data_IF_914231434080
#
_entry.id   IF_914231434080
#
_cell.length_a   1.000
_cell.length_b   1.000
_cell.length_c   1.000
_cell.angle_alpha   90.00
_cell.angle_beta   90.00
_cell.angle_gamma   90.00
#
_symmetry.space_group_name_H-M   'P 1'
#
loop_
_entity.id
_entity.type
_entity.pdbx_description
1 polymer ?
#
# COMPACT_ATOMS: atom_id res chain seq x y z
N UNK A 1 31.11 -23.62 46.86
CA UNK A 1 30.17 -22.21 46.63
C UNK A 1 31.02 -21.55 46.27
N UNK A 2 31.11 -20.97 45.08
CA UNK A 2 31.90 -19.61 44.73
C UNK A 2 31.16 -18.57 45.06
N UNK A 3 31.35 -17.16 45.51
CA UNK A 3 31.17 -15.98 45.85
C UNK A 3 30.52 -15.59 44.03
N UNK A 4 29.20 -14.94 43.61
CA UNK A 4 29.58 -14.05 42.81
C UNK A 4 29.91 -13.11 42.52
N UNK A 5 30.64 -12.32 41.67
CA UNK A 5 31.26 -11.15 41.50
C UNK A 5 30.32 -10.20 41.57
N UNK A 6 30.59 -9.04 42.65
CA UNK A 6 29.42 -8.19 42.98
C UNK A 6 29.72 -6.72 41.76
N UNK A 7 28.26 -7.00 40.85
CA UNK A 7 28.78 -5.89 39.40
C UNK A 7 29.15 -4.18 40.24
N UNK A 8 30.28 -3.50 39.45
CA UNK A 8 30.55 -2.12 39.90
C UNK A 8 29.22 -1.25 40.58
N UNK A 9 28.84 -1.30 41.47
CA UNK A 9 27.25 0.10 41.66
C UNK A 9 27.58 1.07 41.22
N UNK A 10 26.74 1.47 39.93
CA UNK A 10 26.27 2.97 39.77
C UNK A 10 25.80 2.77 37.71
N UNK A 11 26.50 1.73 37.81
CA UNK A 11 25.62 1.46 36.09
C UNK A 11 24.26 1.25 36.77
N UNK A 12 23.31 2.22 35.99
CA UNK A 12 21.66 1.89 36.04
C UNK A 12 21.41 0.81 34.98
N UNK A 13 21.15 -0.16 35.07
CA UNK A 13 20.98 -1.58 33.96
C UNK A 13 19.94 -1.33 33.16
N UNK A 14 18.63 -0.13 33.90
CA UNK A 14 17.53 -0.06 33.06
C UNK A 14 17.73 1.35 32.42
N UNK A 15 18.61 2.41 32.53
CA UNK A 15 19.36 3.04 31.66
C UNK A 15 19.95 2.68 30.48
N UNK A 16 20.93 1.66 30.50
CA UNK A 16 21.88 1.04 29.30
C UNK A 16 20.22 0.21 28.92
N UNK A 17 19.63 -0.69 28.87
CA UNK A 17 18.55 -1.13 28.24
C UNK A 17 17.59 -0.10 27.33
N UNK A 18 17.45 1.27 28.09
CA UNK A 18 16.66 2.12 27.12
C UNK A 18 17.90 2.27 26.13
N UNK A 19 18.78 2.96 26.57
CA UNK A 19 19.60 3.28 25.39
C UNK A 19 19.73 2.36 24.40
N UNK A 20 19.71 0.96 24.81
CA UNK A 20 19.95 0.30 23.71
C UNK A 20 18.83 -0.14 23.19
N UNK A 21 17.28 -0.29 23.43
CA UNK A 21 15.89 -0.03 22.65
C UNK A 21 16.18 1.03 21.97
N UNK A 22 16.00 2.42 22.27
CA UNK A 22 15.94 3.01 21.53
C UNK A 22 17.38 3.11 19.90
N UNK A 23 18.73 2.70 19.90
CA UNK A 23 19.61 2.69 19.14
C UNK A 23 19.10 1.46 18.51
N UNK A 24 18.12 0.09 18.71
CA UNK A 24 17.34 -1.01 17.80
C UNK A 24 16.40 -0.14 17.09
N UNK A 25 15.47 0.75 17.96
CA UNK A 25 13.97 1.45 17.21
C UNK A 25 14.94 2.09 16.28
N UNK A 26 15.77 2.80 16.25
CA UNK A 26 16.45 3.84 15.06
C UNK A 26 17.27 3.02 13.98
N UNK A 27 18.28 2.03 14.43
CA UNK A 27 18.13 1.34 13.24
C UNK A 27 16.99 0.13 12.69
N UNK A 28 16.23 0.02 13.67
CA UNK A 28 14.76 -0.60 12.65
C UNK A 28 14.31 0.39 11.44
N UNK A 29 14.23 1.84 12.08
CA UNK A 29 13.86 2.66 11.22
C UNK A 29 14.43 2.85 10.04
N UNK A 30 15.62 2.90 10.33
CA UNK A 30 16.37 3.36 8.89
C UNK A 30 16.58 2.22 7.90
N UNK A 31 16.76 0.82 8.52
CA UNK A 31 16.30 -0.05 7.98
C UNK A 31 14.65 0.16 6.78
N UNK A 32 14.07 -0.16 7.61
CA UNK A 32 12.76 0.28 7.12
C UNK A 32 12.46 1.13 6.46
N UNK A 33 12.77 2.39 6.33
CA UNK A 33 13.21 3.68 5.60
C UNK A 33 14.24 3.57 4.19
N UNK A 34 14.73 2.53 4.02
CA UNK A 34 15.59 1.65 2.93
C UNK A 34 15.28 0.73 2.41
N UNK A 35 14.24 0.25 2.22
CA UNK A 35 13.64 -0.97 2.01
C UNK A 35 14.65 -2.23 2.34
N UNK A 36 15.32 -2.37 3.07
CA UNK A 36 16.11 -3.07 4.32
C UNK A 36 14.80 -3.75 5.02
N UNK A 37 13.69 -4.96 4.14
CA UNK A 37 12.47 -5.51 4.87
C UNK A 37 13.22 -6.80 6.00
N UNK A 38 14.14 -7.21 5.28
CA UNK A 38 14.74 -8.90 5.99
C UNK A 38 15.77 -8.23 7.02
N UNK A 39 15.85 -7.01 7.21
CA UNK A 39 16.82 -6.94 8.45
C UNK A 39 15.60 -6.02 9.39
N UNK A 40 15.01 -5.32 8.89
CA UNK A 40 13.55 -4.81 9.51
C UNK A 40 12.65 -6.22 10.49
N UNK A 41 12.50 -7.58 9.60
CA UNK A 41 12.00 -8.58 10.60
C UNK A 41 13.10 -9.52 11.05
N UNK A 42 14.38 -9.26 11.03
CA UNK A 42 15.64 -10.25 12.29
C UNK A 42 15.42 -9.14 13.38
N UNK A 43 15.39 -7.88 13.84
CA UNK A 43 15.55 -6.92 14.96
C UNK A 43 14.22 -6.47 15.50
N UNK A 44 13.61 -6.44 14.55
CA UNK A 44 12.06 -6.29 15.05
C UNK A 44 11.37 -7.06 16.43
N UNK A 45 11.34 -8.48 16.09
CA UNK A 45 10.91 -8.84 17.10
C UNK A 45 12.29 -8.86 18.61
N UNK A 46 13.53 -8.45 18.38
CA UNK A 46 14.05 -7.99 19.39
C UNK A 46 13.84 -7.24 20.63
N UNK A 47 13.32 -6.06 19.84
CA UNK A 47 13.01 -5.14 20.09
C UNK A 47 11.15 -5.00 20.87
N UNK A 48 10.40 -5.81 20.13
CA UNK A 48 8.51 -5.86 20.58
C UNK A 48 8.69 -7.06 21.63
N UNK A 49 9.72 -7.95 21.81
CA UNK A 49 10.27 -8.55 23.43
C UNK A 49 10.08 -7.60 24.30
N UNK A 50 10.94 -6.76 24.29
CA UNK A 50 10.52 -5.36 25.50
C UNK A 50 9.28 -4.40 25.08
N UNK A 51 8.98 -4.31 23.74
CA UNK A 51 7.92 -3.25 23.91
C UNK A 51 7.07 -3.82 23.38
N UNK A 52 6.59 -4.97 23.69
CA UNK A 52 4.65 -5.36 22.89
C UNK A 52 3.76 -4.51 22.62
N UNK A 53 3.57 -3.13 23.20
CA UNK A 53 2.15 -2.08 23.20
C UNK A 53 2.61 -1.28 22.11
N UNK A 54 4.58 -1.56 21.19
CA UNK A 54 4.43 -0.13 20.17
C UNK A 54 3.53 -1.00 18.81
N UNK A 55 2.54 -0.08 18.80
CA UNK A 55 1.87 -0.44 17.73
C UNK A 55 2.43 -0.14 16.50
N UNK A 56 2.99 0.98 16.25
CA UNK A 56 3.91 1.59 15.30
C UNK A 56 5.20 0.10 14.81
N UNK A 57 5.44 -0.09 15.91
CA UNK A 57 7.02 -1.43 15.51
C UNK A 57 5.84 -3.07 14.78
N UNK A 58 4.92 -2.95 15.39
CA UNK A 58 4.14 -4.27 14.77
C UNK A 58 3.67 -3.72 14.00
N UNK A 59 3.06 -2.75 12.94
CA UNK A 59 2.83 -1.87 11.70
C UNK A 59 4.04 -2.01 10.73
N UNK A 60 5.71 -1.59 11.36
CA UNK A 60 6.70 -2.08 10.18
C UNK A 60 6.96 -3.44 10.59
N UNK A 61 6.89 -4.46 11.48
CA UNK A 61 7.61 -5.43 11.25
C UNK A 61 5.91 -6.25 10.30
N UNK A 62 4.70 -6.03 10.81
CA UNK A 62 3.59 -6.67 9.85
C UNK A 62 4.09 -6.38 7.95
N UNK A 63 3.92 -5.21 7.83
CA UNK A 63 4.39 -4.21 6.14
C UNK A 63 5.62 -5.10 5.79
N UNK A 64 6.88 -4.91 6.87
CA UNK A 64 8.08 -5.57 6.19
C UNK A 64 7.72 -7.34 5.99
N UNK A 65 6.97 -7.73 6.60
CA UNK A 65 6.74 -9.35 6.38
C UNK A 65 5.88 -9.89 5.20
N UNK A 66 4.91 -8.31 4.63
CA UNK A 66 4.26 -8.53 3.72
C UNK A 66 4.72 -8.74 2.41
N UNK A 67 5.96 -7.37 2.80
CA UNK A 67 6.43 -6.74 1.15
C UNK A 67 7.81 -8.54 1.07
N UNK A 68 8.26 -8.97 1.70
CA UNK A 68 8.73 -10.03 1.99
C UNK A 68 8.29 -11.49 1.84
N UNK A 69 6.51 -11.49 1.49
CA UNK A 69 5.51 -12.47 1.06
C UNK A 69 5.06 -13.31 2.23
N UNK A 70 5.74 -13.00 3.48
CA UNK A 70 5.26 -13.66 5.13
C UNK A 70 4.09 -13.51 5.01
N UNK A 71 3.45 -14.08 4.48
CA UNK A 71 1.77 -13.21 4.17
C UNK A 71 1.04 -13.92 6.17
N UNK A 72 1.45 -15.05 6.59
CA UNK A 72 0.82 -15.70 8.01
C UNK A 72 1.51 -14.92 8.66
N UNK A 73 2.44 -14.71 8.74
CA UNK A 73 3.20 -13.67 9.72
C UNK A 73 2.95 -12.04 9.96
N UNK A 74 2.91 -11.55 8.52
CA UNK A 74 2.36 -9.97 8.72
C UNK A 74 0.72 -10.26 9.18
N UNK A 75 -0.12 -10.89 8.97
CA UNK A 75 -1.60 -11.07 9.23
C UNK A 75 -1.10 -10.90 10.88
N UNK A 76 -0.23 -12.08 11.70
CA UNK A 76 -0.29 -11.73 12.75
C UNK A 76 0.58 -10.63 13.64
N UNK A 77 1.41 -10.05 12.97
CA UNK A 77 2.07 -8.77 13.50
C UNK A 77 1.45 -7.85 13.33
N UNK A 78 0.17 -7.44 11.71
CA UNK A 78 -1.05 -6.58 12.17
C UNK A 78 -1.74 -6.62 12.95
N UNK A 79 -2.19 -7.98 13.27
CA UNK A 79 -3.52 -8.46 14.08
C UNK A 79 -3.18 -7.58 15.85
N UNK A 80 -1.60 -7.69 16.16
CA UNK A 80 -1.03 -7.18 17.25
C UNK A 80 -0.92 -5.54 17.04
N UNK A 81 -0.32 -5.34 15.91
CA UNK A 81 -0.71 -3.26 15.84
C UNK A 81 -1.77 -2.76 15.61
N UNK A 82 -2.93 -3.52 15.26
CA UNK A 82 -4.76 -3.32 15.28
C UNK A 82 -4.82 -3.14 17.00
N UNK A 83 -4.53 -4.34 17.67
CA UNK A 83 -4.77 -4.30 18.98
C UNK A 83 -4.37 -3.05 19.47
N UNK A 84 -2.76 -2.59 19.71
CA UNK A 84 -2.25 -1.25 20.48
C UNK A 84 -2.85 -0.10 20.23
N UNK A 85 -3.23 0.10 18.75
CA UNK A 85 -2.60 1.14 18.37
C UNK A 85 -4.21 1.89 18.69
N UNK A 86 -3.82 3.22 18.27
CA UNK A 86 -5.03 4.21 18.91
C UNK A 86 -5.99 4.74 17.86
N UNK A 87 -6.67 4.89 17.69
CA UNK A 87 -7.79 5.28 16.43
C UNK A 87 -7.54 5.94 15.58
N UNK A 88 -6.64 7.11 15.71
CA UNK A 88 -6.24 7.97 14.90
C UNK A 88 -5.17 6.87 13.57
N UNK A 89 -4.73 6.06 14.27
CA UNK A 89 -3.42 5.29 13.21
C UNK A 89 -3.91 3.97 12.57
N UNK A 90 -5.13 3.77 13.21
CA UNK A 90 -6.07 2.27 12.65
C UNK A 90 -6.11 2.26 10.98
N UNK A 91 -6.23 3.74 10.43
CA UNK A 91 -6.23 3.59 9.29
C UNK A 91 -5.01 3.18 8.34
N UNK A 92 -3.59 3.25 9.03
CA UNK A 92 -2.56 3.03 8.61
C UNK A 92 -2.10 1.23 8.74
N UNK A 93 -2.65 0.67 9.75
CA UNK A 93 -3.08 -0.77 9.85
C UNK A 93 -3.98 -1.52 8.90
N UNK A 94 -4.89 -0.70 8.69
CA UNK A 94 -6.03 -0.93 8.06
C UNK A 94 -5.98 -0.83 6.59
N UNK A 95 -5.07 -0.22 6.11
CA UNK A 95 -4.29 -0.38 4.34
C UNK A 95 -3.45 -1.47 4.07
N UNK A 96 -2.81 -1.64 4.87
CA UNK A 96 -1.30 -2.70 4.90
C UNK A 96 -2.59 -4.12 4.78
N UNK A 97 -3.60 -4.45 5.84
CA UNK A 97 -4.10 -5.27 5.79
C UNK A 97 -4.92 -5.33 4.65
N UNK A 98 -5.91 -4.50 4.12
CA UNK A 98 -6.12 -4.65 2.82
C UNK A 98 -5.39 -5.30 1.58
N UNK A 99 -4.21 -4.53 1.56
CA UNK A 99 -3.14 -4.41 0.59
C UNK A 99 -2.88 -6.42 0.70
N UNK A 100 -2.43 -6.96 2.23
CA UNK A 100 -2.60 -8.22 2.63
C UNK A 100 -3.72 -9.36 2.09
N UNK A 101 -4.63 -9.07 2.52
CA UNK A 101 -5.54 -9.27 1.42
C UNK A 101 -5.60 -9.37 0.14
N UNK A 102 -5.23 -8.36 -0.43
CA UNK A 102 -5.42 -8.03 -1.98
C UNK A 102 -4.45 -9.29 -2.52
N UNK A 103 -3.11 -9.07 -2.04
CA UNK A 103 -2.24 -10.11 -2.22
C UNK A 103 -2.44 -11.33 -2.31
N UNK A 104 -3.14 -12.22 -1.18
CA UNK A 104 -3.51 -13.46 -1.03
C UNK A 104 -4.95 -14.02 -1.71
N UNK A 105 -5.25 -12.78 -2.31
CA UNK A 105 -6.63 -13.30 -3.29
C UNK A 105 -8.17 -12.94 -2.81
N UNK A 106 -8.20 -12.61 -1.07
CA UNK A 106 -9.45 -12.60 -0.24
C UNK A 106 -10.12 -11.17 -0.85
N UNK A 107 -10.36 -10.39 -1.93
CA UNK A 107 -10.18 -9.26 -2.72
C UNK A 107 -11.53 -8.82 -2.01
N UNK A 108 -13.16 -9.10 -1.69
CA UNK A 108 -14.07 -9.29 -1.13
C UNK A 108 -13.76 -8.23 0.60
N UNK A 109 -12.95 -9.29 1.15
CA UNK A 109 -12.61 -8.31 2.05
C UNK A 109 -11.41 -7.60 2.28
N UNK A 110 -10.61 -7.63 1.28
CA UNK A 110 -9.70 -6.20 1.36
C UNK A 110 -10.98 -5.28 0.63
N UNK A 111 -12.04 -5.51 -0.22
CA UNK A 111 -13.03 -3.98 -0.63
C UNK A 111 -13.24 -3.47 0.77
N UNK A 112 -14.02 -4.64 1.63
CA UNK A 112 -14.50 -4.04 2.94
C UNK A 112 -13.42 -2.72 3.85
N UNK A 113 -12.22 -3.50 3.68
CA UNK A 113 -11.28 -2.69 4.41
C UNK A 113 -11.36 -0.90 3.93
N UNK A 114 -10.62 -1.16 2.17
CA UNK A 114 -10.80 0.04 1.49
C UNK A 114 -12.12 0.48 2.04
N UNK A 115 -13.12 0.31 1.58
CA UNK A 115 -14.69 1.17 1.83
C UNK A 115 -14.67 1.80 3.38
N UNK A 116 -13.53 1.27 4.06
CA UNK A 116 -13.85 2.11 5.42
C UNK A 116 -12.71 3.06 5.53
N UNK A 117 -11.44 3.02 4.86
CA UNK A 117 -10.65 3.59 4.57
C UNK A 117 -11.18 5.00 3.50
N UNK A 118 -11.60 4.63 2.79
CA UNK A 118 -12.60 6.07 1.82
C UNK A 118 -13.67 6.81 2.33
N UNK A 119 -13.80 6.27 3.72
CA UNK A 119 -15.07 7.15 4.36
C UNK A 119 -14.38 7.58 5.77
N UNK A 120 -13.48 7.21 6.13
CA UNK A 120 -12.75 7.47 7.12
C UNK A 120 -12.49 9.40 7.15
N UNK A 121 -12.60 9.73 8.37
CA UNK A 121 -12.31 11.03 8.18
C UNK A 121 -10.45 11.07 8.64
N UNK A 122 -9.90 10.26 9.36
CA UNK A 122 -8.56 10.25 9.57
C UNK A 122 -7.89 9.97 8.62
N UNK A 123 -7.76 8.86 7.47
CA UNK A 123 -7.15 9.18 6.32
C UNK A 123 -6.20 9.80 5.56
N UNK A 124 -4.63 9.78 6.00
CA UNK A 124 -3.94 10.93 6.05
C UNK A 124 -4.02 11.04 4.73
N UNK A 125 -3.89 9.92 3.56
CA UNK A 125 -3.69 10.31 2.13
C UNK A 125 -4.90 9.62 1.43
N UNK A 126 -5.97 10.27 1.77
CA UNK A 126 -7.64 9.66 1.06
C UNK A 126 -7.31 9.82 -0.86
N UNK A 127 -6.33 10.55 -1.22
CA UNK A 127 -6.57 10.47 -2.99
C UNK A 127 -5.39 8.69 -2.84
N UNK A 128 -4.58 8.41 -2.42
CA UNK A 128 -4.18 7.11 -2.18
C UNK A 128 -4.98 5.62 -2.12
N UNK A 129 -6.35 6.41 -0.96
CA UNK A 129 -6.95 5.35 -0.16
C UNK A 129 -8.32 4.89 -1.72
N UNK A 130 -8.53 5.92 -2.24
CA UNK A 130 -8.89 5.42 -3.34
C UNK A 130 -8.41 4.85 -4.62
N UNK A 131 -7.27 5.08 -5.02
CA UNK A 131 -6.60 4.48 -5.64
C UNK A 131 -6.48 3.22 -5.41
N UNK A 132 -6.03 2.79 -4.36
CA UNK A 132 -6.20 1.09 -3.85
C UNK A 132 -7.32 0.10 -4.06
N UNK A 133 -8.38 1.31 -3.35
CA UNK A 133 -9.81 0.29 -3.77
C UNK A 133 -9.71 0.11 -5.01
N UNK A 134 -9.82 1.15 -6.07
CA UNK A 134 -10.04 1.21 -7.66
C UNK A 134 -9.45 -0.05 -8.19
N UNK A 135 -7.91 -0.18 -7.83
CA UNK A 135 -7.27 -1.16 -8.22
C UNK A 135 -7.72 -2.56 -7.67
N UNK A 136 -8.40 -2.48 -6.71
CA UNK A 136 -9.06 -3.89 -6.06
C UNK A 136 -10.43 -4.31 -6.43
N UNK A 137 -10.81 -2.74 -7.22
CA UNK A 137 -12.15 -3.32 -7.66
C UNK A 137 -12.04 -4.17 -9.03
N UNK A 138 -11.06 -3.38 -9.91
CA UNK A 138 -10.86 -4.21 -11.28
C UNK A 138 -10.43 -5.45 -11.31
N UNK A 139 -9.68 -5.96 -10.26
CA UNK A 139 -9.51 -7.25 -9.93
C UNK A 139 -10.87 -7.87 -9.98
N UNK A 140 -11.52 -7.02 -8.85
CA UNK A 140 -13.15 -7.97 -8.93
C UNK A 140 -13.81 -7.81 -10.16
N UNK A 141 -13.18 -7.20 -11.11
CA UNK A 141 -14.12 -6.88 -12.29
C UNK A 141 -15.23 -5.95 -12.67
N UNK A 142 -14.93 -5.06 -11.13
CA UNK A 142 -16.20 -4.01 -11.06
C UNK A 142 -15.78 -2.74 -11.74
N UNK A 143 -16.01 -3.00 -13.08
CA UNK A 143 -14.66 -2.09 -13.56
C UNK A 143 -15.24 -0.31 -13.46
N UNK A 144 -16.94 -0.15 -13.61
CA UNK A 144 -17.47 1.45 -13.16
C UNK A 144 -17.22 1.67 -12.24
N UNK A 145 -17.46 0.67 -11.20
CA UNK A 145 -16.53 1.10 -9.36
C UNK A 145 -15.72 1.66 -9.41
N UNK A 146 -14.52 0.92 -10.02
CA UNK A 146 -12.98 1.40 -9.90
C UNK A 146 -13.12 2.49 -10.70
N UNK A 147 -13.72 2.80 -11.68
CA UNK A 147 -13.60 4.33 -12.53
C UNK A 147 -14.38 5.62 -11.62
N UNK A 148 -15.13 4.92 -10.78
CA UNK A 148 -15.38 6.36 -9.51
C UNK A 148 -14.37 6.27 -8.82
N UNK A 149 -14.13 5.16 -8.70
CA UNK A 149 -12.73 5.38 -7.64
C UNK A 149 -11.95 6.26 -7.97
N UNK A 150 -11.21 6.11 -9.24
CA UNK A 150 -10.28 6.71 -9.83
C UNK A 150 -10.72 8.29 -10.31
N UNK A 151 -11.73 8.65 -10.45
CA UNK A 151 -12.08 9.96 -10.71
C UNK A 151 -11.80 10.85 -9.63
N UNK A 152 -12.19 10.30 -8.23
CA UNK A 152 -12.19 10.54 -7.26
C UNK A 152 -10.60 10.56 -6.54
N UNK A 153 -9.61 9.85 -6.81
CA UNK A 153 -8.55 10.25 -6.42
C UNK A 153 -8.25 11.28 -7.58
N UNK A 154 -8.32 11.03 -9.02
CA UNK A 154 -8.02 12.47 -9.67
C UNK A 154 -8.51 13.98 -9.43
N UNK A 155 -9.39 14.28 -8.51
CA UNK A 155 -10.10 15.51 -8.23
C UNK A 155 -9.21 15.71 -6.76
N UNK A 156 -8.65 14.98 -6.22
CA UNK A 156 -7.69 15.35 -5.24
C UNK A 156 -6.36 15.51 -5.00
N UNK A 157 -6.22 16.44 -3.98
CA UNK A 157 -4.46 16.79 -3.75
C UNK A 157 -3.59 15.44 -3.51
N UNK A 158 -2.19 15.42 -4.34
CA UNK A 158 -1.47 14.18 -4.16
C UNK A 158 -1.04 13.42 -5.39
N UNK A 159 -0.94 12.21 -5.27
CA UNK A 159 -0.51 11.03 -6.35
C UNK A 159 -1.35 10.89 -7.55
N UNK A 160 -1.87 12.17 -8.21
CA UNK A 160 -2.94 12.66 -9.38
C UNK A 160 -2.65 11.76 -10.45
N UNK A 161 -0.93 12.00 -10.73
CA UNK A 161 -0.66 11.10 -12.15
C UNK A 161 -0.94 9.72 -12.09
N UNK A 162 -0.55 8.73 -10.66
CA UNK A 162 -1.09 7.60 -11.07
C UNK A 162 -2.93 7.28 -11.00
N UNK A 163 -3.52 8.07 -10.34
CA UNK A 163 -4.84 8.13 -10.55
C UNK A 163 -5.36 8.00 -11.80
N UNK A 164 -4.81 9.29 -12.49
CA UNK A 164 -4.99 9.37 -14.20
C UNK A 164 -4.68 7.74 -14.58
N UNK A 165 -3.56 7.69 -14.95
CA UNK A 165 -3.40 5.94 -15.37
C UNK A 165 -3.78 5.19 -14.97
N UNK A 166 -4.12 4.93 -13.78
CA UNK A 166 -5.16 3.77 -13.58
C UNK A 166 -6.96 4.07 -13.80
N UNK A 167 -7.31 5.43 -13.70
CA UNK A 167 -8.68 6.19 -14.88
C UNK A 167 -8.14 5.04 -16.15
N UNK A 168 -7.31 5.94 -16.86
CA UNK A 168 -7.19 4.93 -18.24
C UNK A 168 -7.10 3.63 -18.35
N UNK A 169 -6.86 3.13 -17.79
CA UNK A 169 -7.02 1.39 -17.50
C UNK A 169 -8.58 0.76 -16.95
N UNK A 170 -9.04 1.39 -16.63
CA UNK A 170 -10.76 1.37 -16.13
C UNK A 170 -11.33 1.42 -17.76
N UNK A 171 -11.10 2.99 -18.03
CA UNK A 171 -11.93 3.24 -19.40
C UNK A 171 -11.58 2.25 -20.78
N UNK A 172 -10.09 1.71 -20.39
CA UNK A 172 -9.41 0.79 -21.66
C UNK A 172 -10.09 -0.48 -21.77
N UNK A 173 -10.43 -0.76 -20.34
CA UNK A 173 -11.79 -2.21 -20.10
C UNK A 173 -12.74 -2.14 -20.50
N UNK A 174 -13.16 -0.70 -20.89
CA UNK A 174 -14.70 0.01 -21.02
C UNK A 174 -14.81 0.43 -22.43
N UNK A 175 -13.18 0.21 -23.39
CA UNK A 175 -13.37 0.44 -24.56
C UNK A 175 -13.72 1.77 -24.94
N UNK A 176 -13.73 2.83 -23.92
CA UNK A 176 -13.64 4.16 -24.06
C UNK A 176 -12.46 4.42 -24.71
N UNK A 177 -12.18 4.20 -25.60
CA UNK A 177 -10.85 4.65 -25.94
C UNK A 177 -10.46 6.06 -26.25
N UNK A 178 -11.07 6.78 -26.43
CA UNK A 178 -10.54 8.31 -26.45
C UNK A 178 -10.57 9.15 -25.34
N UNK A 179 -11.32 8.77 -24.24
CA UNK A 179 -11.13 9.09 -22.68
C UNK A 179 -10.03 8.41 -21.98
N UNK A 180 -9.92 7.23 -22.33
CA UNK A 180 -8.85 6.92 -22.00
C UNK A 180 -7.35 7.09 -22.15
N UNK A 181 -7.66 7.39 -23.45
CA UNK A 181 -6.12 8.25 -24.05
C UNK A 181 -6.09 9.77 -23.16
N UNK A 182 -7.12 10.28 -23.38
CA UNK A 182 -6.94 11.89 -22.46
C UNK A 182 -6.10 11.82 -21.13
N UNK A 183 -6.58 10.47 -20.31
CA UNK A 183 -6.68 10.29 -18.97
C UNK A 183 -4.80 10.11 -18.79
N UNK A 184 -4.63 8.99 -19.70
CA UNK A 184 -3.20 8.31 -20.15
C UNK A 184 -2.11 9.60 -20.86
N UNK A 185 -2.42 10.82 -21.18
CA UNK A 185 -2.07 12.15 -21.45
C UNK A 185 -1.66 12.94 -20.14
N UNK A 186 -2.73 13.08 -19.63
CA UNK A 186 -2.56 13.95 -18.29
C UNK A 186 -1.83 13.18 -17.10
N UNK A 187 -1.63 11.78 -17.05
CA UNK A 187 -0.38 11.06 -15.88
C UNK A 187 0.41 11.41 -16.76
N UNK A 188 1.08 11.57 -18.27
CA UNK A 188 2.30 11.61 -18.57
C UNK A 188 2.43 13.39 -18.68
N UNK A 189 1.66 14.20 -18.69
CA UNK A 189 1.78 15.76 -18.11
C UNK A 189 1.99 16.06 -17.09
N UNK A 190 1.84 15.16 -16.13
CA UNK A 190 1.83 15.61 -14.57
C UNK A 190 3.12 15.22 -14.30
N UNK A 191 3.21 13.59 -14.17
CA UNK A 191 5.01 13.07 -14.85
C UNK A 191 5.47 12.33 -15.74
N UNK A 192 6.19 13.44 -16.63
CA UNK A 192 6.61 12.99 -17.85
C UNK A 192 7.61 11.69 -17.68
N UNK A 193 8.19 11.22 -16.38
CA UNK A 193 9.36 10.43 -15.50
C UNK A 193 8.57 8.99 -15.88
N UNK A 194 7.19 9.02 -15.66
CA UNK A 194 6.11 7.95 -15.81
C UNK A 194 6.44 6.56 -16.96
N UNK A 195 7.10 5.71 -16.64
CA UNK A 195 8.04 4.83 -17.62
C UNK A 195 6.77 3.94 -18.54
N UNK A 196 5.37 4.03 -17.16
CA UNK A 196 4.17 3.11 -17.92
C UNK A 196 3.26 3.84 -18.87
N UNK A 197 3.45 5.03 -18.40
CA UNK A 197 2.62 6.08 -19.43
C UNK A 197 2.09 5.93 -20.60
N UNK A 198 3.75 6.13 -21.41
CA UNK A 198 3.62 5.99 -22.93
C UNK A 198 3.15 4.34 -23.25
N UNK A 199 3.69 3.54 -23.02
CA UNK A 199 3.36 2.09 -23.14
C UNK A 199 1.96 1.73 -23.12
N UNK A 200 0.81 2.13 -22.10
CA UNK A 200 -0.38 2.14 -21.99
C UNK A 200 -1.11 3.15 -22.73
N UNK A 201 -0.62 4.14 -23.42
CA UNK A 201 -1.26 5.11 -24.70
C UNK A 201 -1.18 3.83 -25.53
N UNK A 202 0.00 3.65 -26.23
CA UNK A 202 0.29 2.89 -27.30
C UNK A 202 -0.76 1.69 -27.24
N UNK A 203 -1.18 1.17 -26.42
CA UNK A 203 -1.82 -0.05 -26.38
C UNK A 203 -3.34 0.27 -26.58
N UNK A 204 -3.75 1.48 -25.61
CA UNK A 204 -4.94 2.10 -26.19
C UNK A 204 -5.08 2.75 -27.55
N UNK A 205 -4.36 3.33 -28.02
CA UNK A 205 -4.03 3.71 -29.63
C UNK A 205 -4.14 2.19 -30.59
N UNK A 206 -3.33 1.23 -30.39
CA UNK A 206 -3.60 -0.21 -30.98
C UNK A 206 -4.99 -0.76 -30.72
N UNK A 207 -5.70 -0.99 -29.62
CA UNK A 207 -6.92 -1.12 -29.02
C UNK A 207 -8.08 -0.43 -29.76
N UNK A 208 -7.96 1.07 -30.14
CA UNK A 208 -8.97 1.70 -31.18
C UNK A 208 -8.79 1.48 -32.58
N UNK A 209 -8.02 1.65 -32.81
CA UNK A 209 -7.56 1.03 -34.17
C UNK A 209 -8.05 -0.38 -34.40
N UNK A 210 -7.86 -1.24 -33.75
CA UNK A 210 -8.75 -2.41 -34.14
C UNK A 210 -9.99 -2.64 -33.80
N UNK A 211 -10.55 -1.96 -33.28
CA UNK A 211 -12.11 -1.80 -32.64
C UNK A 211 -12.97 -0.95 -34.17
N UNK A 212 -12.02 -0.20 -34.40
CA UNK A 212 -12.41 0.63 -35.99
C UNK A 212 -12.52 -0.24 -37.10
N UNK A 213 -11.19 -0.94 -37.37
CA UNK A 213 -11.38 -1.99 -38.44
C UNK A 213 -12.41 -3.41 -38.35
N UNK A 214 -12.91 -3.58 -36.97
CA UNK A 214 -13.88 -4.13 -37.23
C UNK A 214 -15.05 -3.90 -37.10
N UNK A 215 -14.98 -2.51 -36.66
CA UNK A 215 -16.71 -2.35 -37.37
C UNK A 215 -16.61 -1.74 -38.74
N UNK A 216 -15.56 -1.55 -39.62
CA UNK A 216 -15.77 -1.55 -40.95
C UNK A 216 -15.65 -2.46 -41.73
N UNK A 217 -15.41 -3.74 -40.98
CA UNK A 217 -15.54 -5.07 -42.08
C UNK A 217 -17.43 -5.64 -41.70
N UNK A 218 -17.76 -4.96 -40.48
CA UNK A 218 -19.10 -5.45 -40.25
C UNK A 218 -19.85 -5.03 -40.65
N UNK A 219 -20.05 -3.71 -41.13
CA UNK A 219 -20.76 -2.67 -41.99
C UNK A 219 -20.46 -2.87 -43.61
N UNK A 220 -20.02 -3.65 -43.86
CA UNK A 220 -19.71 -4.00 -45.20
C UNK A 220 -20.44 -5.17 -46.01
N UNK A 221 -20.83 -6.05 -45.03
CA UNK A 221 -21.64 -7.43 -45.31
C UNK A 221 -23.59 -6.97 -45.20
#
# INVERSE_FOLDING_TARGET
MYPLPLLPAGVDMTADLESQLDGLKAQVRAAYDSDHYAAVVELLPIYLGHRPTDSFAWFMYGDSLRLLKRYSDALAALASAQREAPPQEQWRISSVLAELYKSTGKLDRAEELYQQLVTDRDCENKTWCWILRGANLLKLERVAEAESCFRRAATAEGDVDEAYYNLAVALLFQQRYDEALTAVGKAIELDPGFKKGPELRAHIEAAREASLEWLSWDAGK
#
